data_IF_922146268752
#
_entry.id   IF_922146268752
#
_cell.length_a   1.000
_cell.length_b   1.000
_cell.length_c   1.000
_cell.angle_alpha   90.00
_cell.angle_beta   90.00
_cell.angle_gamma   90.00
#
_symmetry.space_group_name_H-M   'P 1'
#
loop_
_entity.id
_entity.type
_entity.pdbx_description
1 polymer ?
#
# COMPACT_ATOMS: atom_id res chain seq x y z
N UNK A 1 -51.13 -8.36 -42.60
CA UNK A 1 -52.38 -8.61 -41.97
C UNK A 1 -52.02 -8.75 -40.65
N UNK A 2 -52.25 -7.98 -39.59
CA UNK A 2 -52.05 -7.91 -38.08
C UNK A 2 -53.72 -8.37 -37.40
N UNK A 3 -53.98 -8.07 -36.12
CA UNK A 3 -53.91 -7.63 -35.36
C UNK A 3 -53.59 -8.00 -33.75
N UNK A 4 -52.76 -7.05 -32.99
CA UNK A 4 -53.16 -5.69 -32.29
C UNK A 4 -54.62 -6.34 -31.48
N UNK A 5 -54.46 -5.68 -30.43
CA UNK A 5 -55.60 -5.22 -29.44
C UNK A 5 -55.72 -5.65 -27.84
N UNK A 6 -55.80 -5.20 -26.63
CA UNK A 6 -56.48 -4.17 -26.08
C UNK A 6 -55.78 -3.77 -24.76
N UNK A 7 -55.91 -2.54 -24.67
CA UNK A 7 -55.70 -2.23 -23.08
C UNK A 7 -56.92 -2.40 -22.69
N UNK A 8 -56.88 -2.17 -21.62
CA UNK A 8 -57.99 -1.87 -20.16
C UNK A 8 -57.80 -0.81 -19.47
N UNK A 9 -58.60 0.12 -19.68
CA UNK A 9 -59.36 1.16 -18.35
C UNK A 9 -59.88 0.82 -17.60
N UNK A 10 -59.96 0.94 -15.97
CA UNK A 10 -60.74 1.38 -15.37
C UNK A 10 -60.53 2.76 -14.55
N UNK A 11 -61.47 3.52 -15.06
CA UNK A 11 -62.22 4.94 -14.29
C UNK A 11 -62.99 4.69 -12.76
N UNK A 12 -62.51 5.49 -12.03
CA UNK A 12 -63.91 6.18 -11.05
C UNK A 12 -63.57 6.10 -10.01
N UNK A 13 -63.27 7.01 -9.18
CA UNK A 13 -64.37 8.28 -8.10
C UNK A 13 -63.45 8.91 -7.60
N UNK A 14 -64.07 10.45 -7.49
CA UNK A 14 -63.72 11.36 -6.51
C UNK A 14 -64.46 11.22 -5.53
N UNK A 15 -63.83 11.99 -4.35
CA UNK A 15 -64.82 13.00 -3.60
C UNK A 15 -63.56 14.17 -3.15
N UNK A 16 -64.26 14.88 -2.74
CA UNK A 16 -63.66 16.57 -2.15
C UNK A 16 -63.80 16.90 -0.77
N UNK A 17 -63.19 17.67 -0.16
CA UNK A 17 -63.18 18.12 0.81
C UNK A 17 -61.75 18.86 1.13
N UNK A 18 -62.05 20.39 1.75
CA UNK A 18 -60.75 21.24 1.38
C UNK A 18 -60.22 21.69 3.06
N UNK A 19 -58.52 21.52 3.21
CA UNK A 19 -58.13 22.75 4.21
C UNK A 19 -56.91 22.98 4.67
N UNK A 20 -56.91 24.34 4.53
CA UNK A 20 -56.06 25.35 4.67
C UNK A 20 -54.09 25.02 4.98
N UNK A 21 -53.54 26.22 4.58
CA UNK A 21 -52.24 26.09 4.39
C UNK A 21 -51.23 26.40 5.70
N UNK A 22 -50.42 26.15 5.37
CA UNK A 22 -49.16 25.99 6.91
C UNK A 22 -47.59 26.08 5.69
N UNK A 23 -46.93 28.01 6.30
CA UNK A 23 -45.76 28.39 6.19
C UNK A 23 -44.67 27.82 6.08
N UNK A 24 -43.73 28.24 5.21
CA UNK A 24 -42.54 28.85 5.34
C UNK A 24 -41.53 27.83 6.59
N UNK A 25 -40.51 27.03 5.79
CA UNK A 25 -39.61 26.65 6.54
C UNK A 25 -38.13 26.74 5.49
N UNK A 26 -37.66 27.43 6.35
CA UNK A 26 -36.20 27.77 5.25
C UNK A 26 -35.15 26.68 5.71
N UNK A 27 -34.83 26.34 4.45
CA UNK A 27 -33.73 25.27 4.70
C UNK A 27 -32.42 25.97 4.74
N UNK A 28 -31.95 25.62 5.68
CA UNK A 28 -30.55 25.83 6.14
C UNK A 28 -29.82 24.59 6.10
N UNK A 29 -28.54 25.07 4.88
CA UNK A 29 -27.59 24.17 4.48
C UNK A 29 -26.58 23.79 5.48
N UNK A 30 -26.43 22.66 6.34
CA UNK A 30 -25.47 22.74 7.03
C UNK A 30 -24.77 21.72 6.58
N UNK A 31 -23.47 22.64 6.23
CA UNK A 31 -22.48 21.52 5.33
C UNK A 31 -22.14 20.60 6.74
N UNK A 32 -22.56 19.09 6.63
CA UNK A 32 -22.33 17.90 7.28
C UNK A 32 -20.57 17.80 7.08
N UNK A 33 -19.51 17.05 7.92
CA UNK A 33 -18.32 16.99 8.12
C UNK A 33 -17.87 15.87 6.69
N UNK A 34 -16.97 16.19 5.98
CA UNK A 34 -16.65 15.21 5.00
C UNK A 34 -16.59 14.10 5.45
N UNK A 35 -16.75 13.11 4.70
CA UNK A 35 -16.42 11.64 5.23
C UNK A 35 -15.28 11.46 4.55
N UNK A 36 -14.35 11.84 5.76
CA UNK A 36 -12.66 11.59 5.34
C UNK A 36 -12.62 9.73 5.20
N UNK A 37 -12.36 9.81 4.00
CA UNK A 37 -12.19 8.53 3.44
C UNK A 37 -11.31 7.67 4.22
N UNK A 38 -11.02 6.49 4.00
CA UNK A 38 -10.03 5.65 4.43
C UNK A 38 -8.54 6.22 4.23
N UNK A 39 -7.62 6.54 5.47
CA UNK A 39 -6.70 7.02 5.67
C UNK A 39 -5.84 7.19 4.58
N UNK A 40 -5.38 7.59 3.55
CA UNK A 40 -4.88 7.96 2.32
C UNK A 40 -3.16 7.45 2.43
N UNK A 41 -2.91 6.15 2.62
CA UNK A 41 -1.30 5.85 2.69
C UNK A 41 -0.68 6.10 1.54
N UNK A 42 0.44 7.23 1.89
CA UNK A 42 1.04 7.84 0.34
C UNK A 42 2.71 7.73 0.96
N UNK A 43 2.67 6.50 1.90
CA UNK A 43 3.92 6.07 2.11
C UNK A 43 4.25 4.66 2.46
N UNK A 44 5.21 4.05 2.68
CA UNK A 44 5.62 2.38 2.28
C UNK A 44 6.64 1.89 3.17
N UNK A 45 6.68 0.66 3.14
CA UNK A 45 8.09 0.21 3.85
C UNK A 45 7.79 -1.32 3.41
N UNK A 46 8.76 -1.56 2.30
CA UNK A 46 9.41 -2.14 1.59
C UNK A 46 10.78 -3.52 1.67
N UNK A 47 10.15 -4.61 2.37
CA UNK A 47 11.23 -5.57 2.48
C UNK A 47 12.11 -6.42 1.43
N UNK A 48 13.62 -6.41 1.60
CA UNK A 48 14.05 -7.41 0.57
C UNK A 48 15.59 -7.95 1.29
N UNK A 49 16.02 -8.67 1.29
CA UNK A 49 17.16 -9.47 1.38
C UNK A 49 18.31 -9.49 1.20
N UNK A 50 19.36 -8.46 2.33
CA UNK A 50 20.55 -7.85 1.29
C UNK A 50 21.57 -9.14 1.32
N UNK A 51 21.55 -10.21 2.35
CA UNK A 51 22.49 -11.24 2.30
C UNK A 51 21.73 -12.78 1.36
N UNK A 52 23.11 -12.97 0.89
CA UNK A 52 22.74 -13.90 0.19
C UNK A 52 21.83 -15.29 0.66
N UNK A 53 20.79 -15.95 0.18
CA UNK A 53 19.61 -16.94 0.53
C UNK A 53 19.03 -17.68 -0.76
N UNK A 54 19.67 -18.81 -0.91
CA UNK A 54 19.08 -19.78 -1.78
C UNK A 54 17.59 -19.95 -1.65
N UNK A 55 17.03 -19.70 -3.09
CA UNK A 55 15.30 -19.76 -2.74
C UNK A 55 14.98 -21.25 -4.25
N UNK A 56 14.79 -22.49 -3.58
CA UNK A 56 14.56 -23.16 -5.14
C UNK A 56 15.82 -23.32 -6.10
N UNK A 57 17.31 -22.89 -5.53
CA UNK A 57 18.34 -22.93 -6.18
C UNK A 57 19.10 -22.07 -6.63
N UNK A 58 18.06 -20.89 -6.60
CA UNK A 58 17.96 -19.34 -7.08
C UNK A 58 18.33 -18.26 -5.83
N UNK A 59 19.74 -17.52 -5.87
CA UNK A 59 20.24 -16.80 -5.05
C UNK A 59 19.03 -15.60 -5.10
N UNK A 60 18.25 -15.22 -3.72
CA UNK A 60 17.14 -14.12 -3.54
C UNK A 60 17.48 -12.91 -3.28
N UNK A 61 19.06 -12.62 -2.82
CA UNK A 61 19.87 -11.67 -2.58
C UNK A 61 19.86 -10.18 -3.50
N UNK A 62 19.04 -9.13 -2.55
CA UNK A 62 18.84 -7.90 -3.42
C UNK A 62 18.94 -6.99 -2.00
N UNK A 63 19.77 -6.31 -1.89
CA UNK A 63 20.08 -5.16 -0.80
C UNK A 63 20.12 -3.51 -1.88
N UNK A 64 19.69 -2.31 -0.74
CA UNK A 64 20.14 -1.25 -1.39
C UNK A 64 20.98 -0.94 -2.53
N UNK A 65 22.39 -1.53 -2.31
CA UNK A 65 23.49 -0.96 -2.52
C UNK A 65 23.48 -1.84 -4.29
N UNK A 66 22.52 -3.15 -4.26
CA UNK A 66 22.12 -3.72 -5.36
C UNK A 66 20.94 -2.51 -6.40
N UNK A 67 20.21 -1.92 -5.64
CA UNK A 67 19.68 -1.02 -6.22
C UNK A 67 20.27 -0.03 -6.76
N UNK A 68 21.29 0.37 -6.08
CA UNK A 68 22.09 2.27 -6.45
C UNK A 68 22.88 1.71 -7.68
N UNK A 69 23.40 0.29 -7.66
CA UNK A 69 24.11 -0.16 -8.78
C UNK A 69 22.95 0.16 -10.13
N UNK A 70 21.68 -0.63 -10.21
CA UNK A 70 21.16 -0.76 -11.20
C UNK A 70 21.54 0.32 -12.21
N UNK A 71 20.86 0.63 -14.09
CA UNK A 71 20.91 1.64 -14.56
C UNK A 71 19.69 3.18 -14.04
N UNK A 72 20.11 4.32 -13.76
CA UNK A 72 19.14 5.29 -13.35
C UNK A 72 19.11 4.52 -11.85
N UNK A 73 19.31 4.27 -11.36
CA UNK A 73 19.31 3.65 -9.71
C UNK A 73 17.68 2.97 -9.43
N UNK A 74 17.15 2.61 -10.69
CA UNK A 74 15.87 1.95 -10.61
C UNK A 74 15.47 0.01 -11.16
N UNK A 75 15.00 -0.10 -10.32
CA UNK A 75 14.62 -1.59 -10.33
C UNK A 75 12.82 -2.11 -10.40
N UNK A 76 12.50 -2.64 -11.01
CA UNK A 76 11.28 -3.44 -10.88
C UNK A 76 11.74 -4.09 -9.38
N UNK A 77 10.19 -4.22 -8.65
CA UNK A 77 10.02 -4.88 -7.07
C UNK A 77 9.01 -5.79 -7.41
N UNK A 78 9.66 -7.04 -8.27
CA UNK A 78 9.24 -7.83 -8.14
C UNK A 78 8.74 -9.39 -7.49
N UNK A 79 8.94 -10.28 -7.21
CA UNK A 79 8.39 -11.58 -6.43
C UNK A 79 7.38 -11.73 -5.14
N UNK A 80 6.36 -10.39 -5.62
CA UNK A 80 5.72 -10.35 -4.22
C UNK A 80 4.62 -11.38 -4.28
N UNK A 81 4.71 -12.47 -3.73
CA UNK A 81 3.38 -13.18 -3.77
C UNK A 81 2.81 -13.79 -2.39
N UNK A 82 2.66 -12.35 -2.24
CA UNK A 82 1.02 -12.63 -0.56
C UNK A 82 -0.51 -10.97 -1.27
N UNK A 83 -0.74 -11.66 -1.06
CA UNK A 83 -2.39 -11.37 -1.83
C UNK A 83 -2.78 -9.86 -1.09
N UNK A 84 -2.62 -9.96 0.16
CA UNK A 84 -2.48 -8.38 0.65
C UNK A 84 -1.20 -7.47 0.07
N UNK A 85 -0.22 -8.08 0.01
CA UNK A 85 0.92 -7.28 -0.05
C UNK A 85 0.82 -6.90 -1.60
N UNK A 86 0.48 -7.74 -2.35
CA UNK A 86 0.00 -7.42 -3.50
C UNK A 86 -0.84 -5.89 -4.15
N UNK A 87 -1.79 -6.40 -3.07
CA UNK A 87 -2.90 -4.90 -3.03
C UNK A 87 -2.30 -3.47 -2.64
N UNK A 88 -1.15 -3.74 -1.85
CA UNK A 88 -0.72 -2.35 -1.17
C UNK A 88 -0.31 -2.36 -2.87
N UNK A 89 0.84 -2.70 -3.02
CA UNK A 89 1.56 -2.58 -4.57
C UNK A 89 0.80 -1.85 -5.78
N UNK A 90 -0.38 -2.52 -5.81
CA UNK A 90 -1.37 -2.40 -6.62
C UNK A 90 -2.05 -0.63 -6.25
N UNK A 91 -1.68 -0.17 -4.99
CA UNK A 91 -2.42 0.91 -4.38
C UNK A 91 -1.22 2.42 -4.49
N UNK A 92 -0.11 1.51 -4.88
CA UNK A 92 0.89 2.68 -5.45
C UNK A 92 1.16 3.55 -6.12
N UNK A 93 1.05 4.71 -6.09
CA UNK A 93 1.16 5.99 -6.45
C UNK A 93 2.97 6.44 -7.07
N UNK A 94 3.21 6.61 -8.83
CA UNK A 94 4.03 7.25 -8.69
C UNK A 94 4.67 8.79 -7.94
N UNK A 95 5.92 9.05 -7.07
CA UNK A 95 5.85 10.40 -6.42
C UNK A 95 6.20 9.70 -5.09
N UNK A 96 5.61 8.52 -4.77
CA UNK A 96 5.21 8.15 -3.49
C UNK A 96 6.70 7.42 -2.76
N UNK A 97 6.72 7.93 -1.55
CA UNK A 97 8.35 7.57 -0.90
C UNK A 97 7.81 5.82 0.00
N UNK A 98 9.30 5.12 -0.23
CA UNK A 98 9.08 4.01 0.34
C UNK A 98 10.39 3.65 1.65
N UNK A 99 10.12 3.50 2.59
CA UNK A 99 11.65 2.96 2.90
C UNK A 99 12.17 0.85 2.67
N UNK A 100 13.15 1.81 1.98
CA UNK A 100 14.10 0.13 1.84
C UNK A 100 14.55 -0.57 2.91
N UNK A 101 13.98 -1.89 3.06
CA UNK A 101 14.37 -2.32 4.44
C UNK A 101 14.82 -3.59 4.46
N UNK A 102 16.18 -3.48 4.99
CA UNK A 102 16.71 -5.06 4.65
C UNK A 102 16.50 -6.10 6.00
N UNK A 103 16.15 -7.31 5.53
CA UNK A 103 15.33 -8.20 6.22
C UNK A 103 16.11 -9.62 6.29
N UNK A 104 15.86 -10.22 7.30
CA UNK A 104 16.47 -11.83 6.82
C UNK A 104 18.42 -11.67 6.99
N UNK A 105 18.57 -11.02 7.52
CA UNK A 105 20.08 -10.52 7.36
C UNK A 105 20.48 -10.31 8.89
N UNK A 106 21.76 -9.97 9.13
CA UNK A 106 22.82 -10.22 10.20
C UNK A 106 21.68 -9.03 11.23
N UNK A 107 21.89 -8.27 10.48
CA UNK A 107 21.62 -6.67 10.75
C UNK A 107 20.11 -6.26 10.15
N UNK A 108 19.27 -6.45 10.60
CA UNK A 108 17.72 -6.00 10.20
C UNK A 108 17.81 -4.90 10.31
N UNK A 109 16.98 -3.77 9.44
CA UNK A 109 16.59 -1.91 9.68
C UNK A 109 16.57 -1.77 8.87
N UNK A 110 16.14 -0.26 8.34
CA UNK A 110 16.01 0.42 7.29
C UNK A 110 17.22 0.92 7.05
N UNK A 111 17.76 0.95 5.77
CA UNK A 111 19.20 1.34 5.18
C UNK A 111 18.93 2.58 4.04
N UNK A 112 17.79 2.79 3.66
CA UNK A 112 17.55 4.56 2.54
C UNK A 112 16.16 4.55 2.41
N UNK A 113 15.84 5.37 1.58
CA UNK A 113 14.94 5.37 1.02
C UNK A 113 14.85 5.62 -0.66
N UNK A 114 13.65 5.08 -1.27
CA UNK A 114 13.20 4.72 -2.26
C UNK A 114 12.38 5.87 -2.78
N UNK A 115 11.50 5.53 -4.23
CA UNK A 115 10.30 6.07 -4.87
C UNK A 115 9.72 5.67 -5.65
N UNK A 116 8.75 5.29 -5.38
CA UNK A 116 7.61 4.91 -7.00
C UNK A 116 7.89 5.50 -8.08
N UNK A 117 8.26 4.92 -9.03
CA UNK A 117 8.71 5.56 -10.32
C UNK A 117 7.72 4.96 -12.02
N UNK A 118 6.92 3.87 -11.47
CA UNK A 118 5.76 3.41 -12.29
C UNK A 118 5.19 2.26 -11.54
N UNK A 119 3.93 2.72 -11.53
CA UNK A 119 2.72 2.32 -10.98
C UNK A 119 2.75 0.77 -11.56
N UNK A 120 1.43 -0.20 -10.72
CA UNK A 120 1.44 -1.37 -10.25
C UNK A 120 1.01 -1.92 -12.05
N UNK A 121 2.00 -2.78 -12.39
CA UNK A 121 2.03 -3.60 -13.75
C UNK A 121 1.87 -5.23 -13.66
N UNK A 122 2.05 -6.02 -14.58
CA UNK A 122 1.98 -7.37 -14.14
C UNK A 122 3.36 -7.69 -14.34
N UNK A 123 3.57 -8.58 -13.02
CA UNK A 123 4.70 -9.05 -12.44
C UNK A 123 5.78 -10.29 -13.50
N UNK A 124 6.50 -9.69 -14.24
CA UNK A 124 7.55 -10.58 -14.89
C UNK A 124 7.66 -11.68 -15.22
N UNK A 125 8.33 -12.48 -13.37
CA UNK A 125 8.64 -13.35 -13.21
C UNK A 125 7.70 -14.23 -12.89
N UNK A 126 6.64 -13.88 -13.04
CA UNK A 126 5.31 -14.93 -12.57
C UNK A 126 4.95 -15.82 -13.46
N UNK A 127 5.93 -15.44 -14.72
CA UNK A 127 5.32 -16.30 -15.99
C UNK A 127 6.59 -17.13 -16.73
N UNK A 128 7.83 -17.14 -15.97
CA UNK A 128 9.01 -17.52 -16.54
C UNK A 128 9.18 -18.52 -15.17
N UNK A 129 9.04 -19.62 -16.17
CA UNK A 129 9.11 -20.88 -15.72
C UNK A 129 10.45 -21.26 -14.89
N UNK A 130 11.80 -19.94 -15.06
CA UNK A 130 13.07 -20.57 -14.27
C UNK A 130 13.38 -19.47 -13.40
N UNK A 131 12.32 -18.51 -12.99
CA UNK A 131 11.96 -17.61 -11.86
C UNK A 131 11.86 -18.47 -10.76
N UNK A 132 12.41 -18.18 -9.39
CA UNK A 132 11.84 -18.58 -8.52
C UNK A 132 10.80 -18.28 -7.83
N UNK A 133 9.64 -17.08 -8.62
CA UNK A 133 8.65 -16.72 -8.31
C UNK A 133 7.55 -17.17 -9.29
N UNK A 134 7.99 -18.00 -10.38
CA UNK A 134 6.89 -18.65 -11.09
C UNK A 134 5.58 -19.04 -10.44
N UNK A 135 5.01 -18.49 -11.54
CA UNK A 135 3.08 -19.33 -10.62
C UNK A 135 2.73 -19.88 -12.30
N UNK A 136 2.03 -20.74 -12.16
CA UNK A 136 2.05 -21.78 -13.18
C UNK A 136 0.36 -21.31 -13.57
N UNK A 137 -0.70 -20.76 -12.16
CA UNK A 137 -1.67 -20.75 -12.49
C UNK A 137 -1.80 -18.86 -12.91
N UNK A 138 -1.34 -18.63 -13.11
CA UNK A 138 -1.32 -17.27 -13.56
C UNK A 138 -1.15 -16.85 -15.09
N UNK A 139 -1.91 -16.09 -15.62
CA UNK A 139 -2.21 -15.83 -17.17
C UNK A 139 -1.78 -14.55 -17.20
N UNK A 140 -1.37 -14.46 -18.87
CA UNK A 140 -0.77 -12.73 -19.35
C UNK A 140 -2.00 -12.21 -19.21
N UNK A 141 -3.52 -12.63 -19.87
CA UNK A 141 -4.21 -11.56 -20.13
C UNK A 141 -4.93 -11.60 -18.90
N UNK A 142 -4.56 -11.81 -17.49
CA UNK A 142 -5.34 -11.36 -16.03
C UNK A 142 -4.10 -11.95 -15.52
N UNK A 143 -3.27 -11.23 -15.28
CA UNK A 143 -1.84 -11.14 -14.17
C UNK A 143 -2.14 -11.15 -12.95
N UNK A 144 -1.76 -12.35 -11.72
CA UNK A 144 -2.27 -12.56 -10.61
C UNK A 144 -1.61 -11.73 -9.62
N UNK A 145 -0.25 -11.63 -10.06
CA UNK A 145 0.89 -10.48 -9.28
C UNK A 145 1.01 -9.42 -9.99
N UNK A 146 1.51 -8.39 -9.12
CA UNK A 146 1.69 -7.08 -9.37
C UNK A 146 3.37 -6.46 -8.87
N UNK A 147 4.22 -6.23 -10.27
CA UNK A 147 5.31 -5.40 -9.10
C UNK A 147 5.08 -3.53 -9.86
N UNK A 148 6.09 -2.78 -9.26
CA UNK A 148 6.22 -1.78 -9.38
C UNK A 148 7.46 -1.51 -9.72
N UNK A 149 7.95 -0.31 -10.51
CA UNK A 149 9.40 0.44 -10.60
C UNK A 149 9.61 0.98 -9.10
N UNK A 150 10.73 1.22 -8.78
CA UNK A 150 11.26 2.08 -7.63
C UNK A 150 12.56 2.26 -7.86
N UNK A 151 12.79 3.65 -7.76
CA UNK A 151 14.23 4.41 -7.88
C UNK A 151 14.59 4.94 -6.59
N UNK A 152 16.07 4.14 -6.43
CA UNK A 152 17.03 5.09 -5.01
C UNK A 152 16.66 6.40 -5.01
N UNK A 153 16.93 7.00 -4.06
CA UNK A 153 16.58 8.41 -3.14
C UNK A 153 17.90 8.61 -2.58
N UNK A 154 18.27 8.50 -1.45
CA UNK A 154 19.22 8.52 -0.28
C UNK A 154 19.07 7.48 0.64
N UNK A 155 20.59 7.03 1.07
CA UNK A 155 20.38 6.05 2.27
C UNK A 155 19.83 6.94 3.13
N UNK A 156 19.53 6.33 4.47
CA UNK A 156 19.35 7.06 5.72
C UNK A 156 20.67 7.79 6.06
N UNK A 157 20.55 9.35 6.96
CA UNK A 157 21.59 9.35 7.95
C UNK A 157 22.75 8.72 8.70
N UNK A 158 21.62 7.75 9.16
CA UNK A 158 22.24 6.12 9.82
C UNK A 158 21.79 5.03 9.69
N UNK A 159 21.97 4.18 9.96
CA UNK A 159 21.34 2.94 9.67
C UNK A 159 20.32 2.71 10.58
N UNK A 160 18.88 2.48 10.87
CA UNK A 160 17.86 2.25 11.90
C UNK A 160 17.64 0.96 12.00
N UNK A 161 17.94 -0.04 12.80
CA UNK A 161 18.10 -1.05 13.31
C UNK A 161 16.73 -1.34 13.38
N UNK A 162 16.37 -2.53 13.20
CA UNK A 162 14.94 -3.19 13.58
C UNK A 162 15.06 -3.24 15.35
N UNK A 163 16.36 -3.34 16.64
CA UNK A 163 15.98 -3.37 17.42
C UNK A 163 15.28 -2.01 18.02
N UNK A 164 16.22 -0.86 17.96
CA UNK A 164 15.88 0.65 17.69
C UNK A 164 14.10 1.07 17.75
N UNK A 165 13.73 0.43 16.34
CA UNK A 165 12.11 0.42 16.11
C UNK A 165 11.09 0.02 16.62
N UNK A 166 11.90 -0.97 17.18
CA UNK A 166 11.34 -2.47 18.37
C UNK A 166 10.77 -1.66 19.75
N UNK A 167 12.35 -1.16 20.31
CA UNK A 167 11.96 -0.11 21.63
C UNK A 167 10.91 0.90 21.21
N UNK A 168 10.80 1.61 20.38
CA UNK A 168 10.08 2.60 19.66
C UNK A 168 8.81 2.45 19.60
N UNK A 169 8.42 1.29 19.26
CA UNK A 169 7.10 0.43 19.03
C UNK A 169 6.45 0.36 20.37
N UNK A 170 7.73 -0.52 21.37
CA UNK A 170 6.96 -1.38 22.47
C UNK A 170 7.08 0.23 23.04
N UNK A 171 7.22 1.43 23.15
CA UNK A 171 7.14 2.49 24.04
C UNK A 171 5.82 3.20 23.89
N UNK A 172 5.26 2.87 22.03
CA UNK A 172 4.59 4.14 22.09
C UNK A 172 3.30 3.47 22.40
N UNK A 173 3.09 1.83 21.97
CA UNK A 173 1.95 0.39 22.92
C UNK A 173 1.79 1.24 24.04
N UNK A 174 2.76 1.73 24.91
CA UNK A 174 2.51 1.65 26.07
C UNK A 174 1.91 3.37 26.47
N UNK A 175 2.49 4.13 26.06
CA UNK A 175 2.38 5.84 26.49
C UNK A 175 1.66 6.80 25.66
N UNK A 176 1.10 5.62 24.37
CA UNK A 176 0.90 6.54 22.90
C UNK A 176 2.05 6.79 22.01
N UNK A 177 1.79 7.12 20.61
CA UNK A 177 3.15 7.23 20.17
C UNK A 177 2.89 6.91 18.72
N UNK A 178 3.53 7.53 17.72
CA UNK A 178 3.61 7.17 16.14
C UNK A 178 3.22 5.80 16.00
N UNK A 179 4.74 5.43 16.24
CA UNK A 179 4.93 3.84 16.12
C UNK A 179 4.02 2.35 16.93
N UNK A 180 2.26 2.87 17.41
CA UNK A 180 2.06 2.38 18.37
C UNK A 180 1.62 1.42 17.61
N UNK A 181 1.01 1.36 16.52
CA UNK A 181 0.61 0.10 15.80
C UNK A 181 1.32 -0.27 13.76
N UNK A 182 2.24 0.11 13.76
CA UNK A 182 3.15 0.36 12.31
C UNK A 182 3.14 -1.35 12.50
N UNK A 183 2.93 -1.44 11.01
CA UNK A 183 2.42 -2.86 10.03
C UNK A 183 4.24 -3.88 10.43
N UNK A 184 5.37 -3.09 10.90
CA UNK A 184 6.57 -3.57 11.25
C UNK A 184 6.71 -4.65 11.91
N UNK A 185 5.73 -4.38 13.13
CA UNK A 185 5.52 -5.16 13.93
C UNK A 185 4.47 -5.68 14.33
N UNK A 186 3.07 -5.01 13.90
CA UNK A 186 1.89 -5.88 13.85
C UNK A 186 1.54 -6.80 12.92
N UNK A 187 2.02 -6.78 11.63
CA UNK A 187 2.00 -8.05 10.28
C UNK A 187 3.68 -8.03 10.17
N UNK A 188 4.25 -8.86 11.08
CA UNK A 188 5.40 -9.26 10.37
C UNK A 188 5.82 -10.33 9.12
N UNK A 189 5.08 -10.77 8.67
CA UNK A 189 5.02 -11.66 7.52
C UNK A 189 5.05 -10.88 6.47
N UNK A 190 4.71 -9.25 6.43
CA UNK A 190 3.91 -8.94 5.99
C UNK A 190 5.53 -7.83 4.87
N UNK A 191 5.58 -7.86 3.74
CA UNK A 191 6.86 -7.31 3.00
C UNK A 191 6.63 -5.72 2.46
N UNK A 192 5.06 -5.96 2.13
CA UNK A 192 4.92 -4.60 1.28
C UNK A 192 3.77 -3.98 2.68
N UNK A 193 4.47 -2.72 3.26
CA UNK A 193 3.66 -2.43 4.19
C UNK A 193 3.00 -0.63 4.01
N UNK A 194 1.69 -0.64 4.15
CA UNK A 194 1.72 0.80 4.34
C UNK A 194 2.33 1.48 5.50
N UNK A 195 2.67 3.04 5.76
CA UNK A 195 2.80 3.98 6.36
C UNK A 195 1.95 4.53 6.61
N UNK A 196 1.25 5.61 7.63
CA UNK A 196 1.24 6.50 7.90
C UNK A 196 1.87 7.91 7.84
N UNK A 197 1.85 8.90 7.44
CA UNK A 197 2.60 9.88 7.55
C UNK A 197 3.47 10.43 8.74
N UNK A 198 2.89 9.86 10.16
CA UNK A 198 3.03 10.18 11.57
C UNK A 198 4.24 9.34 11.40
N UNK A 199 4.00 7.63 11.20
CA UNK A 199 5.19 6.76 11.33
C UNK A 199 6.37 7.26 10.23
N UNK A 200 6.17 7.81 9.12
CA UNK A 200 7.53 8.05 8.33
C UNK A 200 7.90 9.03 8.72
N UNK A 201 7.09 9.79 9.41
CA UNK A 201 7.78 11.46 9.95
C UNK A 201 8.99 11.05 11.19
N UNK A 202 8.09 10.37 11.75
CA UNK A 202 8.69 9.51 13.07
C UNK A 202 9.83 9.17 12.53
N UNK A 203 10.34 7.82 12.05
CA UNK A 203 11.10 6.80 11.78
C UNK A 203 12.21 7.96 11.15
N UNK A 204 11.43 8.93 10.01
CA UNK A 204 12.95 10.14 9.45
C UNK A 204 13.49 10.04 10.81
N UNK A 205 12.88 11.34 11.55
CA UNK A 205 13.18 11.76 12.78
C UNK A 205 14.66 11.26 13.78
N UNK A 206 14.41 9.49 13.06
CA UNK A 206 15.54 9.00 14.12
C UNK A 206 16.70 9.22 13.14
N UNK A 207 16.81 9.30 12.37
CA UNK A 207 18.13 9.95 11.33
C UNK A 207 18.91 11.37 12.30
N UNK A 208 18.52 11.86 13.24
CA UNK A 208 18.93 12.71 13.62
C UNK A 208 19.09 12.73 15.35
N UNK A 209 19.04 11.68 15.70
CA UNK A 209 19.13 11.40 16.92
C UNK A 209 19.88 10.01 17.36
N UNK A 210 21.01 10.09 17.87
CA UNK A 210 22.01 9.20 18.41
C UNK A 210 21.63 8.13 18.37
N UNK A 211 22.54 7.02 17.78
CA UNK A 211 21.70 5.42 18.52
C UNK A 211 21.66 5.23 19.72
N UNK A 212 20.67 4.43 20.07
CA UNK A 212 20.34 4.27 21.44
C UNK A 212 20.25 3.21 21.47
#
# INVERSE_FOLDING_TARGET
MPPKKRARVNEGAEASGPRRPSAAGRSRSAAGPESMGPPVCSRWLMKSEPESRLKNGVDVKFGIEDLKALPDQTGCWDGVRSYQARNFIRQMKAGQLAFFYHSNCKEPGIAGIMEVVKEAYGDPTQFDRKDVNYDASSRADEPKWSAVDVRFRRMTRRFLPLSELKRHHLQHRRDGGPLKDVALFTRARLSVQPLTSEEFDFILSLEDKEPQ
#
